data_IF_645239734284
#
_entry.id   IF_645239734284
#
_cell.length_a   1.000
_cell.length_b   1.000
_cell.length_c   1.000
_cell.angle_alpha   90.00
_cell.angle_beta   90.00
_cell.angle_gamma   90.00
#
_symmetry.space_group_name_H-M   'P 1'
#
loop_
_entity.id
_entity.type
_entity.pdbx_description
1 polymer ?
#
# COMPACT_ATOMS: atom_id res chain seq x y z
N UNK A 1 15.53 60.71 -39.71
CA UNK A 1 15.40 59.23 -40.81
C UNK A 1 15.78 58.07 -39.95
N UNK A 2 14.73 57.16 -39.77
CA UNK A 2 14.12 56.18 -40.57
C UNK A 2 15.10 55.29 -41.15
N UNK A 3 14.70 54.10 -41.43
CA UNK A 3 13.76 53.05 -41.41
C UNK A 3 14.38 51.82 -41.01
N UNK A 4 14.25 50.87 -39.97
CA UNK A 4 12.90 49.62 -40.25
C UNK A 4 13.66 47.73 -40.63
N UNK A 5 13.97 47.59 -39.62
CA UNK A 5 13.57 45.90 -39.28
C UNK A 5 12.84 45.13 -40.14
N UNK A 6 13.86 43.86 -40.53
CA UNK A 6 13.25 42.36 -40.09
C UNK A 6 14.45 41.52 -39.04
N UNK A 7 13.49 40.84 -38.03
CA UNK A 7 12.86 39.68 -37.51
C UNK A 7 13.14 39.10 -37.65
N UNK A 8 13.59 38.18 -36.18
CA UNK A 8 13.83 36.76 -35.85
C UNK A 8 12.12 35.92 -36.10
N UNK A 9 12.36 34.15 -35.95
CA UNK A 9 13.09 34.03 -34.45
C UNK A 9 13.64 32.51 -34.62
N UNK A 10 13.81 31.33 -33.63
CA UNK A 10 13.64 31.52 -32.37
C UNK A 10 15.05 30.89 -31.67
N UNK A 11 15.20 29.73 -30.39
CA UNK A 11 14.30 29.39 -29.83
C UNK A 11 15.15 29.99 -28.40
N UNK A 12 13.78 29.51 -27.29
CA UNK A 12 13.92 29.69 -26.00
C UNK A 12 14.92 28.62 -25.55
N UNK A 13 14.99 28.72 -24.24
CA UNK A 13 15.47 29.55 -23.00
C UNK A 13 15.64 29.65 -22.24
N UNK A 14 16.65 30.12 -21.33
CA UNK A 14 16.71 30.43 -20.06
C UNK A 14 17.25 29.65 -18.43
N UNK A 15 18.18 29.41 -17.97
CA UNK A 15 18.34 29.12 -16.88
C UNK A 15 18.05 30.33 -16.01
N UNK A 16 18.27 30.17 -14.34
CA UNK A 16 18.37 31.14 -13.50
C UNK A 16 16.69 31.39 -12.91
N UNK A 17 16.48 31.47 -11.52
CA UNK A 17 16.33 31.71 -10.20
C UNK A 17 15.65 31.57 -9.41
N UNK A 18 14.90 31.68 -7.99
CA UNK A 18 15.91 31.31 -6.83
C UNK A 18 15.61 29.99 -6.08
N UNK A 19 16.01 30.13 -4.63
CA UNK A 19 14.76 29.04 -3.33
C UNK A 19 13.93 29.61 -2.83
N UNK A 20 13.63 28.99 -1.82
CA UNK A 20 13.07 29.42 -0.69
C UNK A 20 11.22 29.65 -0.70
N UNK A 21 10.59 28.61 -0.67
CA UNK A 21 9.62 28.18 0.64
C UNK A 21 8.70 27.31 1.23
N UNK A 22 8.89 26.63 2.26
CA UNK A 22 8.21 25.86 3.08
C UNK A 22 7.56 24.45 2.65
N UNK A 23 7.91 23.75 3.84
CA UNK A 23 7.45 22.13 3.72
C UNK A 23 6.53 21.83 4.62
N UNK A 24 6.16 20.81 5.23
CA UNK A 24 5.46 20.20 3.99
C UNK A 24 3.59 20.43 4.17
N UNK A 25 2.65 19.24 4.30
CA UNK A 25 2.49 18.14 4.24
C UNK A 25 2.47 17.55 2.82
N UNK A 26 3.67 16.03 3.37
CA UNK A 26 4.16 15.30 2.15
C UNK A 26 2.78 13.97 1.92
N UNK A 27 2.63 14.48 1.12
CA UNK A 27 1.16 13.93 0.21
C UNK A 27 2.27 12.93 -0.63
N UNK A 28 2.37 11.76 -0.07
CA UNK A 28 3.14 10.56 -0.47
C UNK A 28 2.10 9.84 -1.62
N UNK A 29 2.61 9.76 -2.65
CA UNK A 29 1.27 9.37 -3.36
C UNK A 29 1.19 8.39 -3.93
N UNK A 30 0.73 7.27 -4.19
CA UNK A 30 0.49 5.75 -4.51
C UNK A 30 1.55 5.62 -5.83
N UNK A 31 1.62 6.41 -6.32
CA UNK A 31 2.79 5.98 -7.68
C UNK A 31 3.56 5.79 -7.62
N UNK A 32 4.81 5.89 -6.52
CA UNK A 32 5.72 6.26 -6.03
C UNK A 32 5.89 4.54 -5.24
N UNK A 33 5.57 3.63 -5.93
CA UNK A 33 5.85 2.27 -5.40
C UNK A 33 6.69 1.65 -6.13
N UNK A 34 7.84 1.06 -5.81
CA UNK A 34 8.78 0.46 -6.76
C UNK A 34 8.41 -0.67 -7.42
N UNK A 35 9.08 -1.18 -8.26
CA UNK A 35 8.42 -2.33 -9.14
C UNK A 35 8.85 -3.24 -8.76
N UNK A 36 9.44 -3.68 -7.66
CA UNK A 36 9.81 -4.79 -6.74
C UNK A 36 8.66 -4.90 -6.26
N UNK A 37 8.20 -4.09 -5.11
CA UNK A 37 7.04 -4.09 -4.29
C UNK A 37 5.66 -4.73 -5.21
N UNK A 38 5.47 -3.94 -6.08
CA UNK A 38 4.36 -4.44 -7.26
C UNK A 38 4.85 -6.15 -7.71
N UNK A 39 5.96 -6.10 -8.00
CA UNK A 39 5.89 -8.17 -8.21
C UNK A 39 5.64 -8.66 -7.24
N UNK A 40 6.51 -8.21 -5.82
CA UNK A 40 6.11 -8.75 -4.87
C UNK A 40 3.91 -9.19 -4.82
N UNK A 41 4.19 -7.89 -4.48
CA UNK A 41 2.30 -8.25 -4.33
C UNK A 41 1.73 -9.31 -4.79
N UNK A 42 2.39 -8.92 -6.63
CA UNK A 42 1.80 -9.60 -7.57
C UNK A 42 1.63 -11.14 -7.38
N UNK A 43 3.34 -12.02 -6.86
CA UNK A 43 3.69 -12.58 -6.93
C UNK A 43 2.38 -13.67 -5.72
N UNK A 44 2.45 -12.83 -4.64
CA UNK A 44 1.35 -13.18 -2.91
C UNK A 44 0.57 -13.38 -3.55
N UNK A 45 -0.60 -12.81 -4.77
CA UNK A 45 -1.59 -12.38 -4.85
C UNK A 45 -1.98 -13.51 -5.81
N UNK A 46 -1.07 -14.20 -6.70
CA UNK A 46 -0.98 -15.41 -7.94
C UNK A 46 -1.53 -16.36 -6.78
N UNK A 47 -0.45 -16.41 -5.79
CA UNK A 47 -0.72 -17.76 -5.06
C UNK A 47 -1.38 -17.73 -3.92
N UNK A 48 -2.30 -16.60 -3.75
CA UNK A 48 -3.52 -16.89 -3.38
C UNK A 48 -4.67 -17.04 -4.05
N UNK A 49 -4.70 -16.58 -5.38
CA UNK A 49 -5.60 -17.05 -6.21
C UNK A 49 -5.90 -18.52 -6.87
N UNK A 50 -4.64 -19.13 -6.38
CA UNK A 50 -4.52 -20.54 -6.71
C UNK A 50 -4.94 -21.16 -5.32
N UNK A 51 -4.81 -20.93 -4.31
CA UNK A 51 -5.46 -21.26 -3.15
C UNK A 51 -3.83 -21.54 -2.43
N UNK A 52 -2.83 -21.93 -2.64
CA UNK A 52 -1.43 -22.35 -2.28
C UNK A 52 -1.19 -20.94 -0.83
N UNK A 53 -1.78 -20.98 -0.10
CA UNK A 53 -1.36 -20.57 1.72
C UNK A 53 0.41 -21.04 1.62
N UNK A 54 1.14 -22.10 0.96
CA UNK A 54 2.61 -22.48 1.65
C UNK A 54 3.31 -21.39 0.45
N UNK A 55 2.70 -21.20 -0.66
CA UNK A 55 3.33 -20.23 -1.94
C UNK A 55 3.31 -19.04 -1.27
N UNK A 56 1.98 -18.10 -0.85
CA UNK A 56 2.00 -17.52 -0.05
C UNK A 56 2.79 -16.85 1.09
N UNK A 57 2.82 -18.23 1.55
CA UNK A 57 3.97 -17.56 3.06
C UNK A 57 5.61 -17.36 2.64
N UNK A 58 5.77 -18.63 1.52
CA UNK A 58 7.17 -18.43 0.84
C UNK A 58 7.47 -17.64 -0.27
N UNK A 59 6.63 -16.72 -0.45
CA UNK A 59 6.50 -15.22 -1.55
C UNK A 59 6.67 -13.96 0.03
N UNK A 60 6.10 -14.44 0.97
CA UNK A 60 6.09 -13.17 2.41
C UNK A 60 8.06 -13.56 2.86
N UNK A 61 8.29 -14.49 3.05
CA UNK A 61 9.66 -15.03 3.58
C UNK A 61 10.60 -14.55 2.75
N UNK A 62 10.69 -14.73 1.37
CA UNK A 62 11.49 -13.75 0.13
C UNK A 62 11.38 -12.58 0.26
N UNK A 63 10.55 -12.08 0.72
CA UNK A 63 10.27 -10.31 0.84
C UNK A 63 11.47 -10.08 2.21
N UNK A 64 11.11 -11.09 3.23
CA UNK A 64 11.84 -10.65 4.52
C UNK A 64 13.05 -11.01 4.11
N UNK A 65 13.53 -12.05 3.60
CA UNK A 65 15.00 -12.74 3.15
C UNK A 65 16.20 -11.18 2.44
N UNK A 66 15.45 -10.72 1.55
CA UNK A 66 15.60 -9.63 0.96
C UNK A 66 15.88 -8.34 1.25
N UNK A 67 15.00 -8.17 1.78
CA UNK A 67 14.17 -6.49 2.38
C UNK A 67 13.63 -6.55 4.08
N UNK A 68 13.65 -7.49 4.62
CA UNK A 68 13.23 -7.62 6.21
C UNK A 68 11.89 -7.08 6.62
N UNK A 69 11.52 -6.99 7.59
CA UNK A 69 9.84 -6.99 7.93
C UNK A 69 9.48 -5.18 7.95
N UNK A 70 10.45 -4.90 7.12
CA UNK A 70 9.85 -3.28 6.59
C UNK A 70 9.52 -3.93 4.98
N UNK A 71 10.02 -4.56 4.59
CA UNK A 71 9.37 -4.94 3.10
C UNK A 71 8.09 -5.23 2.98
N UNK A 72 8.26 -6.57 4.09
CA UNK A 72 6.85 -7.45 3.89
C UNK A 72 5.80 -6.56 4.58
N UNK A 73 5.73 -5.35 5.73
CA UNK A 73 5.00 -4.40 6.01
C UNK A 73 4.50 -3.71 5.00
N UNK A 74 5.35 -2.79 3.77
CA UNK A 74 4.70 -2.17 2.65
C UNK A 74 4.22 -2.90 1.91
N UNK A 75 4.44 -4.54 1.76
CA UNK A 75 3.81 -5.17 0.96
C UNK A 75 2.35 -5.26 1.46
N UNK A 76 1.96 -5.51 2.62
CA UNK A 76 0.93 -5.87 3.76
C UNK A 76 -0.07 -4.36 3.29
N UNK A 77 0.88 -3.22 3.65
CA UNK A 77 0.04 -1.93 3.56
C UNK A 77 -0.55 -1.82 1.65
N UNK A 78 0.48 -2.78 1.09
CA UNK A 78 -0.13 -2.35 -0.41
C UNK A 78 -1.84 -3.41 -0.93
N UNK A 79 -1.29 -4.41 0.07
CA UNK A 79 -2.73 -5.53 0.30
C UNK A 79 -3.48 -4.85 0.07
N UNK A 80 -3.94 -4.11 1.78
CA UNK A 80 -4.90 -3.24 2.52
C UNK A 80 -5.25 -2.24 1.47
N UNK A 81 -4.43 -1.34 0.82
CA UNK A 81 -4.33 -0.34 -0.04
C UNK A 81 -5.51 -1.11 -1.17
N UNK A 82 -5.17 -2.20 -1.97
CA UNK A 82 -6.02 -3.64 -2.62
C UNK A 82 -6.79 -3.55 -2.48
N UNK A 83 -7.41 -3.71 -1.33
CA UNK A 83 -8.68 -4.13 -0.29
C UNK A 83 -9.35 -2.58 0.18
N UNK A 84 -9.15 -1.83 0.23
CA UNK A 84 -9.81 -0.46 -0.23
C UNK A 84 -10.32 0.01 -1.11
N UNK A 85 -9.92 0.56 -2.29
CA UNK A 85 -9.39 0.73 -3.49
C UNK A 85 -9.91 1.86 -3.77
N UNK A 86 -9.50 3.04 -5.11
CA UNK A 86 -10.22 3.99 -5.23
C UNK A 86 -11.89 4.35 -5.07
N UNK A 87 -12.33 3.47 -4.06
CA UNK A 87 -13.85 3.79 -3.79
C UNK A 87 -14.20 5.34 -3.14
N UNK A 88 -15.03 5.93 -3.41
CA UNK A 88 -15.63 7.11 -2.97
C UNK A 88 -14.76 7.21 -1.04
N UNK A 89 -14.56 8.32 -0.40
CA UNK A 89 -13.53 8.06 1.23
C UNK A 89 -15.09 7.85 1.58
N UNK A 90 -15.03 6.33 2.17
CA UNK A 90 -16.25 6.23 3.48
C UNK A 90 -15.93 7.27 4.70
N UNK A 91 -16.46 8.55 4.90
CA UNK A 91 -16.25 9.44 5.93
C UNK A 91 -16.18 8.93 7.14
N UNK A 92 -14.77 8.46 7.60
CA UNK A 92 -14.18 8.65 8.76
C UNK A 92 -14.50 8.22 10.23
N UNK A 93 -16.13 7.10 9.45
CA UNK A 93 -16.79 6.50 10.23
C UNK A 93 -15.33 4.87 10.59
N UNK A 94 -14.54 4.90 12.09
CA UNK A 94 -14.04 3.70 12.19
C UNK A 94 -14.81 2.43 11.98
N UNK A 95 -14.18 1.31 10.59
CA UNK A 95 -14.98 0.35 10.31
C UNK A 95 -15.35 -0.36 11.43
N UNK A 96 -16.81 -0.32 11.95
CA UNK A 96 -17.30 -1.51 13.04
C UNK A 96 -17.59 -2.58 12.07
N UNK A 97 -17.02 -3.49 12.60
CA UNK A 97 -17.06 -5.32 12.35
C UNK A 97 -17.46 -5.98 14.20
N UNK A 98 -18.90 -5.67 13.82
CA UNK A 98 -19.68 -6.65 14.67
C UNK A 98 -19.76 -7.87 14.80
N UNK A 99 -18.85 -8.98 15.79
CA UNK A 99 -18.98 -10.03 15.87
C UNK A 99 -17.07 -10.29 15.80
N UNK A 100 -16.17 -9.27 15.65
CA UNK A 100 -14.50 -9.59 15.42
C UNK A 100 -14.03 -10.30 16.40
N UNK A 101 -14.64 -9.91 17.67
CA UNK A 101 -13.94 -10.63 19.08
C UNK A 101 -14.16 -11.73 19.22
N UNK A 102 -14.91 -13.01 18.30
CA UNK A 102 -14.83 -13.89 18.35
C UNK A 102 -14.11 -14.73 16.98
N UNK A 103 -13.80 -14.23 16.22
CA UNK A 103 -13.23 -14.38 14.83
C UNK A 103 -11.49 -14.80 15.59
N UNK A 104 -11.01 -15.55 14.68
CA UNK A 104 -9.50 -15.87 14.63
C UNK A 104 -8.68 -14.50 14.84
N UNK A 105 -6.93 -14.91 15.04
CA UNK A 105 -6.41 -13.94 15.79
C UNK A 105 -5.99 -13.08 14.51
N UNK A 106 -5.99 -14.06 13.20
CA UNK A 106 -5.65 -13.51 12.08
C UNK A 106 -6.72 -12.32 11.40
N UNK A 107 -7.84 -13.10 11.41
CA UNK A 107 -9.12 -11.96 10.52
C UNK A 107 -9.22 -10.90 11.67
N UNK A 108 -9.23 -11.02 13.10
CA UNK A 108 -9.16 -9.69 13.69
C UNK A 108 -8.10 -8.93 13.48
N UNK A 109 -6.96 -9.26 13.17
CA UNK A 109 -5.76 -8.19 12.67
C UNK A 109 -6.06 -7.86 11.21
N UNK A 110 -6.44 -8.64 10.24
CA UNK A 110 -6.56 -8.12 9.12
C UNK A 110 -7.99 -6.70 8.85
N UNK A 111 -9.05 -7.04 9.78
CA UNK A 111 -9.93 -5.86 9.71
C UNK A 111 -9.33 -5.04 10.60
N UNK A 112 -8.54 -4.51 11.24
CA UNK A 112 -7.98 -3.55 11.99
C UNK A 112 -7.07 -3.18 11.25
N UNK A 113 -5.90 -3.61 10.68
CA UNK A 113 -5.17 -3.20 9.72
C UNK A 113 -5.52 -2.79 8.66
N UNK A 114 -6.71 -3.10 7.65
CA UNK A 114 -7.45 -2.81 6.80
C UNK A 114 -7.88 -1.51 7.36
N UNK A 115 -8.29 -1.37 8.40
CA UNK A 115 -8.86 0.50 9.26
C UNK A 115 -7.46 1.01 9.28
N UNK A 116 -6.68 0.56 9.58
CA UNK A 116 -5.67 1.84 10.08
C UNK A 116 -5.11 2.01 8.59
N UNK A 117 -5.16 1.36 7.46
CA UNK A 117 -4.76 2.36 6.32
C UNK A 117 -6.04 2.87 5.57
N UNK A 118 -6.86 2.80 5.78
CA UNK A 118 -8.62 3.35 5.15
C UNK A 118 -8.27 4.95 6.32
N UNK A 119 -7.90 4.91 7.54
CA UNK A 119 -7.55 5.87 8.11
C UNK A 119 -6.38 6.84 8.26
N UNK A 120 -5.16 6.20 7.61
CA UNK A 120 -4.13 6.75 6.85
C UNK A 120 -3.35 6.81 8.51
N UNK A 121 -3.64 5.81 9.64
CA UNK A 121 -3.01 5.22 10.46
C UNK A 121 -1.61 4.51 10.42
N UNK A 122 -0.57 5.41 10.05
CA UNK A 122 0.62 4.24 9.43
C UNK A 122 0.99 4.02 11.55
N UNK A 123 1.27 4.54 12.34
CA UNK A 123 1.34 4.38 13.68
C UNK A 123 0.75 2.87 14.55
N UNK A 124 -0.65 2.99 14.11
CA UNK A 124 -1.30 1.74 14.09
C UNK A 124 -1.13 0.69 13.39
N UNK A 125 -0.87 1.03 12.05
CA UNK A 125 -0.11 -0.46 11.11
C UNK A 125 1.34 -1.13 11.39
N UNK A 126 2.14 0.19 11.84
CA UNK A 126 3.15 -0.60 12.61
C UNK A 126 2.93 -1.56 13.68
N UNK A 127 2.07 -0.85 14.72
CA UNK A 127 2.03 -1.10 15.94
C UNK A 127 1.29 -2.74 16.01
N UNK A 128 0.48 -2.95 14.81
CA UNK A 128 -0.30 -4.03 14.49
C UNK A 128 0.73 -5.21 13.90
N UNK A 129 1.10 -4.45 13.32
CA UNK A 129 2.56 -5.54 12.54
C UNK A 129 3.74 -6.42 13.23
N UNK A 130 3.74 -5.36 14.29
CA UNK A 130 5.20 -5.51 15.36
C UNK A 130 4.72 -6.54 16.42
N UNK A 131 2.89 -6.35 16.59
CA UNK A 131 2.66 -7.18 17.33
C UNK A 131 2.48 -8.49 17.10
N UNK A 132 1.98 -9.02 15.67
CA UNK A 132 1.89 -9.54 15.08
C UNK A 132 3.17 -10.53 14.95
N UNK A 133 4.37 -10.10 14.80
CA UNK A 133 5.69 -10.48 14.87
C UNK A 133 6.15 -11.04 16.51
N UNK A 134 5.58 -10.26 17.29
CA UNK A 134 6.44 -10.46 18.25
C UNK A 134 5.64 -11.89 18.97
N UNK A 135 4.03 -11.75 18.73
CA UNK A 135 3.33 -13.24 18.76
C UNK A 135 3.21 -14.15 18.14
N UNK A 136 3.96 -14.18 17.17
CA UNK A 136 4.64 -15.44 16.33
C UNK A 136 3.61 -15.48 15.29
N UNK A 137 2.46 -14.81 15.36
CA UNK A 137 1.45 -14.77 14.24
C UNK A 137 1.33 -14.03 12.88
N UNK A 138 2.58 -13.71 12.81
CA UNK A 138 2.53 -13.05 11.33
C UNK A 138 2.46 -13.44 9.73
N UNK A 139 2.52 -14.72 9.91
CA UNK A 139 2.57 -15.63 8.56
C UNK A 139 1.11 -16.24 8.49
N UNK A 140 0.28 -16.36 9.50
CA UNK A 140 -1.06 -16.75 9.09
C UNK A 140 -1.82 -15.49 9.13
N UNK A 141 -1.45 -14.44 9.68
CA UNK A 141 -2.31 -12.64 9.49
C UNK A 141 -1.79 -12.45 7.93
N UNK A 142 -0.65 -12.56 7.50
CA UNK A 142 0.12 -12.03 6.16
C UNK A 142 -1.37 -13.29 5.35
N UNK A 143 -1.51 -14.23 5.41
CA UNK A 143 -2.07 -14.83 4.53
C UNK A 143 -3.67 -15.01 4.79
N UNK A 144 -4.41 -14.86 5.64
CA UNK A 144 -5.88 -14.07 6.14
C UNK A 144 -5.71 -12.76 5.30
N UNK A 145 -4.70 -12.02 5.35
CA UNK A 145 -4.96 -10.54 4.28
C UNK A 145 -4.89 -11.13 2.90
N UNK A 146 -3.89 -11.58 2.40
CA UNK A 146 -3.77 -12.28 0.67
C UNK A 146 -5.12 -12.74 0.74
N UNK A 147 -5.47 -13.81 1.07
CA UNK A 147 -7.34 -14.34 1.02
C UNK A 147 -8.19 -13.44 0.73
N UNK A 148 -7.93 -12.74 1.51
CA UNK A 148 -9.03 -11.63 2.08
C UNK A 148 -8.94 -9.97 0.39
N UNK A 149 -8.19 -10.28 -0.02
CA UNK A 149 -7.78 -9.29 -0.87
C UNK A 149 -8.47 -9.95 -2.10
N UNK A 150 -7.68 -11.21 -2.64
CA UNK A 150 -7.74 -11.94 -3.77
C UNK A 150 -9.55 -12.21 -3.59
N UNK A 151 -10.80 -12.47 -2.14
CA UNK A 151 -11.75 -12.62 -2.73
C UNK A 151 -12.48 -11.28 -2.42
N UNK A 152 -12.00 -10.53 -2.09
CA UNK A 152 -12.26 -8.60 -2.36
C UNK A 152 -12.35 -8.29 -3.83
N UNK A 153 -11.05 -8.65 -4.55
CA UNK A 153 -11.03 -8.96 -5.89
C UNK A 153 -12.16 -9.75 -6.97
N UNK A 154 -11.90 -11.08 -6.86
CA UNK A 154 -13.23 -11.51 -7.26
C UNK A 154 -14.69 -11.34 -6.95
N UNK A 155 -14.77 -10.79 -5.36
CA UNK A 155 -16.51 -9.84 -6.01
C UNK A 155 -16.44 -8.69 -6.46
N UNK A 156 -15.66 -7.85 -6.53
CA UNK A 156 -15.78 -6.73 -7.68
C UNK A 156 -15.60 -7.20 -9.03
N UNK A 157 -15.58 -8.64 -9.49
CA UNK A 157 -15.73 -8.75 -10.87
C UNK A 157 -16.67 -9.70 -11.77
N UNK A 158 -17.41 -9.48 -10.37
CA UNK A 158 -18.92 -9.90 -10.65
C UNK A 158 -20.04 -8.60 -10.98
#
# INVERSE_FOLDING_TARGET
>A
MTATHRRAPNVTGSLCSVSDLTYPPTVRRVTDLSQQLVDDATAILDSALDGDGVGVAQAFDTVVDRSGLAGAYEVAWCLAATMVGDGPRGSGAALDFPGIDQAGYDTRWVARFVSAYANHDQDAGEALFGAAVADGQLPDCLATLAGSTVATLRSRAQ
#
